data_IF_979329979513
#
_entry.id   IF_979329979513
#
_cell.length_a   1.000
_cell.length_b   1.000
_cell.length_c   1.000
_cell.angle_alpha   90.00
_cell.angle_beta   90.00
_cell.angle_gamma   90.00
#
_symmetry.space_group_name_H-M   'P 1'
#
loop_
_entity.id
_entity.type
_entity.pdbx_description
1 polymer ?
#
# COMPACT_ATOMS: atom_id res chain seq x y z
N UNK A 1 -3.95 -0.60 -9.10
CA UNK A 1 -2.79 -1.86 -8.80
C UNK A 1 -3.64 -3.04 -9.22
N UNK A 2 -3.40 -4.41 -9.81
CA UNK A 2 -3.88 -5.93 -10.07
C UNK A 2 -3.36 -6.98 -9.14
N UNK A 3 -4.07 -7.56 -8.87
CA UNK A 3 -3.78 -8.66 -7.88
C UNK A 3 -2.81 -9.52 -8.84
N UNK A 4 -1.98 -9.48 -9.98
CA UNK A 4 -0.65 -10.12 -10.70
C UNK A 4 0.32 -9.21 -10.11
N UNK A 5 0.35 -8.16 -10.06
CA UNK A 5 1.28 -7.42 -9.48
C UNK A 5 1.69 -6.78 -8.16
N UNK A 6 0.83 -7.26 -7.59
CA UNK A 6 0.87 -7.51 -5.85
C UNK A 6 1.73 -9.22 -5.27
N UNK A 7 0.80 -10.21 -5.83
CA UNK A 7 1.28 -11.49 -6.15
C UNK A 7 2.64 -11.88 -6.59
N UNK A 8 3.29 -11.02 -7.58
CA UNK A 8 4.87 -10.80 -7.96
C UNK A 8 5.73 -10.26 -7.14
N UNK A 9 5.20 -8.82 -6.31
CA UNK A 9 5.65 -8.55 -5.11
C UNK A 9 5.71 -9.22 -4.16
N UNK A 10 4.97 -9.96 -3.39
CA UNK A 10 5.17 -10.87 -2.43
C UNK A 10 5.53 -12.44 -2.91
N UNK A 11 5.92 -12.51 -4.10
CA UNK A 11 6.78 -13.70 -4.62
C UNK A 11 5.36 -15.16 -4.34
N UNK A 12 4.58 -14.89 -4.30
CA UNK A 12 3.12 -15.27 -4.23
C UNK A 12 2.74 -16.20 -5.95
N UNK A 13 3.18 -17.35 -6.04
CA UNK A 13 2.55 -17.98 -7.03
C UNK A 13 1.51 -18.86 -6.66
N UNK A 14 0.78 -19.12 -5.73
CA UNK A 14 -0.50 -19.79 -5.68
C UNK A 14 -1.43 -19.08 -5.76
N UNK A 15 -2.69 -19.66 -5.61
CA UNK A 15 -4.10 -18.92 -5.99
C UNK A 15 -5.17 -18.83 -4.76
N UNK A 16 -4.64 -19.22 -3.63
CA UNK A 16 -5.50 -19.80 -2.30
C UNK A 16 -5.58 -18.37 -1.92
N UNK A 17 -4.72 -17.96 -1.64
CA UNK A 17 -4.37 -16.31 -0.95
C UNK A 17 -5.37 -14.91 -1.82
N UNK A 18 -5.89 -15.34 -3.59
CA UNK A 18 -6.13 -14.22 -4.27
C UNK A 18 -7.53 -13.48 -3.67
N UNK A 19 -8.55 -14.09 -2.99
CA UNK A 19 -9.28 -13.12 -2.41
C UNK A 19 -9.44 -12.17 -1.54
N UNK A 20 -7.75 -12.63 -0.29
CA UNK A 20 -7.47 -11.83 0.65
C UNK A 20 -6.79 -10.74 -0.07
N UNK A 21 -5.58 -11.21 -0.92
CA UNK A 21 -4.77 -9.72 -1.98
C UNK A 21 -5.62 -8.91 -2.48
N UNK A 22 -7.02 -9.30 -3.08
CA UNK A 22 -7.86 -8.82 -3.96
C UNK A 22 -8.93 -7.77 -2.35
N UNK A 23 -9.01 -7.97 -1.70
CA UNK A 23 -9.75 -7.64 -0.18
C UNK A 23 -8.75 -6.65 0.03
N UNK A 24 -7.26 -6.90 0.34
CA UNK A 24 -5.63 -6.11 0.95
C UNK A 24 -6.17 -5.08 -0.43
N UNK A 25 -6.29 -5.26 -1.47
CA UNK A 25 -5.78 -4.11 -2.66
C UNK A 25 -7.04 -3.08 -1.95
N UNK A 26 -8.16 -3.61 -2.10
CA UNK A 26 -8.99 -2.17 -2.03
C UNK A 26 -9.00 -1.78 -0.37
N UNK A 27 -8.78 -1.93 0.52
CA UNK A 27 -8.24 -1.37 1.91
C UNK A 27 -7.41 -0.73 1.87
N UNK A 28 -6.32 -1.38 1.12
CA UNK A 28 -5.11 -0.35 1.14
C UNK A 28 -5.50 0.74 0.44
N UNK A 29 -5.84 0.66 -0.84
CA UNK A 29 -5.99 2.10 -1.87
C UNK A 29 -7.30 3.16 -1.10
N UNK A 30 -8.33 2.38 -0.17
CA UNK A 30 -9.01 3.51 0.63
C UNK A 30 -8.27 3.77 1.64
N UNK A 31 -7.42 3.39 2.72
CA UNK A 31 -6.76 3.78 3.53
C UNK A 31 -6.01 5.03 2.94
N UNK A 32 -4.85 4.65 1.76
CA UNK A 32 -4.16 6.01 1.09
C UNK A 32 -4.86 6.75 1.00
N UNK A 33 -6.17 6.44 0.37
CA UNK A 33 -7.03 7.62 0.02
C UNK A 33 -7.65 8.41 1.36
N UNK A 34 -7.47 7.99 2.20
CA UNK A 34 -8.24 8.58 3.41
C UNK A 34 -7.01 8.62 4.45
N UNK A 35 -5.53 8.85 3.71
CA UNK A 35 -4.84 9.63 4.81
C UNK A 35 -3.99 10.84 3.98
N UNK A 36 -4.39 10.76 2.24
CA UNK A 36 -3.86 11.70 1.67
C UNK A 36 -4.78 12.45 0.28
N UNK A 37 -5.88 11.96 0.60
CA UNK A 37 -6.79 12.31 -0.46
C UNK A 37 -7.00 11.97 -1.96
N UNK A 38 -7.63 12.05 -2.90
CA UNK A 38 -7.96 11.65 -3.92
C UNK A 38 -6.60 12.43 -5.04
N UNK A 39 -6.07 13.68 -4.60
CA UNK A 39 -5.56 14.62 -5.18
C UNK A 39 -4.33 13.95 -6.08
N UNK A 40 -3.70 13.21 -5.15
CA UNK A 40 -2.41 12.12 -6.15
C UNK A 40 -2.61 11.52 -7.36
N UNK A 41 -4.21 11.16 -7.81
CA UNK A 41 -4.41 10.72 -8.49
C UNK A 41 -4.62 11.50 -9.58
N UNK A 42 -4.45 12.47 -9.45
CA UNK A 42 -3.87 13.64 -10.88
C UNK A 42 -2.38 13.57 -11.44
N UNK A 43 -1.64 13.19 -10.53
CA UNK A 43 -0.12 13.21 -10.57
C UNK A 43 0.15 12.04 -11.20
N UNK A 44 0.90 11.95 -12.40
CA UNK A 44 1.48 10.38 -12.86
C UNK A 44 2.78 9.64 -11.83
N UNK A 45 3.71 11.10 -11.28
CA UNK A 45 4.53 10.91 -10.51
C UNK A 45 4.06 10.29 -8.84
N UNK A 46 2.59 11.07 -8.43
CA UNK A 46 2.52 10.53 -7.25
C UNK A 46 1.45 9.41 -7.03
N UNK A 47 0.85 8.90 -8.14
CA UNK A 47 0.35 8.09 -8.55
C UNK A 47 1.68 6.58 -8.27
N UNK A 48 2.53 6.70 -8.48
CA UNK A 48 3.58 5.79 -9.06
C UNK A 48 3.88 5.44 -7.49
N UNK A 49 4.20 6.30 -6.83
CA UNK A 49 4.55 6.54 -5.34
C UNK A 49 3.32 6.01 -4.92
N UNK A 50 2.23 6.41 -4.66
CA UNK A 50 1.31 5.65 -3.86
C UNK A 50 0.97 4.43 -4.51
N UNK A 51 1.37 3.84 -5.65
CA UNK A 51 1.77 2.08 -6.11
C UNK A 51 2.36 1.55 -4.77
N UNK A 52 3.62 2.15 -4.98
CA UNK A 52 4.87 1.34 -4.20
C UNK A 52 4.59 1.67 -2.99
N UNK A 53 4.19 2.71 -1.94
CA UNK A 53 3.51 2.57 -1.23
C UNK A 53 2.31 1.85 -0.25
N UNK A 54 1.19 1.67 -1.51
CA UNK A 54 0.24 0.44 -1.46
C UNK A 54 0.67 -0.98 -1.70
N UNK A 55 1.61 -1.29 -2.47
CA UNK A 55 2.35 -2.65 -2.00
C UNK A 55 2.78 -2.93 -0.79
N UNK A 56 3.88 -1.58 -0.20
CA UNK A 56 4.33 -2.13 1.31
C UNK A 56 3.28 -2.26 1.76
N UNK A 57 2.37 -1.41 2.03
CA UNK A 57 0.87 -1.55 3.26
C UNK A 57 0.60 -3.23 2.78
N UNK A 58 0.17 -3.48 1.53
CA UNK A 58 -0.38 -4.97 1.49
C UNK A 58 0.78 -6.18 2.34
N UNK A 59 2.36 -5.60 1.84
CA UNK A 59 2.92 -6.72 2.33
C UNK A 59 2.79 -6.67 4.05
N UNK A 60 3.06 -5.85 4.56
CA UNK A 60 2.62 -5.51 5.73
C UNK A 60 1.55 -6.24 6.67
N UNK A 61 0.56 -5.99 5.66
CA UNK A 61 -0.52 -6.53 6.14
C UNK A 61 -0.60 -7.99 6.07
N UNK A 62 -0.38 -8.39 4.82
CA UNK A 62 -0.22 -9.71 4.32
C UNK A 62 0.91 -10.67 5.23
N UNK A 63 2.11 -10.45 5.83
CA UNK A 63 2.97 -10.81 6.87
C UNK A 63 2.56 -10.63 8.15
N UNK A 64 1.89 -9.49 8.35
CA UNK A 64 1.26 -9.47 10.19
C UNK A 64 0.34 -9.79 10.35
N UNK A 65 -0.03 -10.47 9.32
CA UNK A 65 -1.80 -11.57 9.86
C UNK A 65 -2.20 -12.05 10.93
N UNK A 66 -1.25 -11.84 11.48
CA UNK A 66 -1.02 -12.63 13.06
C UNK A 66 -1.00 -11.64 14.33
N UNK A 67 -2.22 -11.74 15.31
CA UNK A 67 -1.81 -10.87 16.50
C UNK A 67 -0.65 -9.79 17.26
N UNK A 68 0.32 -10.19 16.55
CA UNK A 68 1.90 -10.29 17.32
C UNK A 68 2.39 -8.91 16.74
N UNK A 69 2.25 -8.05 17.48
CA UNK A 69 2.63 -6.66 17.26
C UNK A 69 4.09 -6.79 17.46
N UNK A 70 5.20 -7.50 16.28
CA UNK A 70 6.66 -7.88 16.68
C UNK A 70 7.41 -6.16 16.80
N UNK A 71 7.00 -6.08 17.90
CA UNK A 71 7.92 -4.58 18.90
C UNK A 71 8.86 -4.07 17.66
N UNK A 72 9.61 -4.70 16.49
CA UNK A 72 10.60 -4.15 15.93
C UNK A 72 10.03 -3.90 14.22
N UNK A 73 8.51 -3.28 14.07
CA UNK A 73 8.68 -2.79 12.98
C UNK A 73 9.12 -1.47 12.59
N UNK A 74 10.18 -1.78 12.04
CA UNK A 74 11.77 -0.79 11.30
C UNK A 74 10.24 0.32 10.76
N UNK A 75 10.17 1.52 11.35
CA UNK A 75 9.63 2.26 10.32
C UNK A 75 10.30 2.69 9.22
N UNK A 76 9.32 2.18 8.49
CA UNK A 76 10.36 2.64 6.47
C UNK A 76 10.13 3.64 6.84
N UNK A 77 11.30 4.67 6.65
CA UNK A 77 11.17 5.84 6.53
C UNK A 77 10.30 6.51 5.18
N UNK A 78 10.55 5.67 4.12
CA UNK A 78 10.22 5.66 3.01
C UNK A 78 8.53 5.81 3.06
N UNK A 79 8.40 4.75 3.60
CA UNK A 79 6.99 4.92 3.62
C UNK A 79 5.83 6.32 4.48
N UNK A 80 6.43 7.02 5.31
CA UNK A 80 6.25 7.70 6.12
C UNK A 80 6.82 9.32 5.27
N UNK A 81 7.83 9.15 4.41
CA UNK A 81 8.19 10.34 3.54
C UNK A 81 7.67 10.90 1.80
N UNK A 82 6.75 9.06 2.18
CA UNK A 82 5.93 8.96 0.37
C UNK A 82 4.65 9.53 0.87
N UNK A 83 4.22 8.77 2.12
CA UNK A 83 2.81 9.32 3.00
C UNK A 83 2.71 10.93 3.29
N UNK A 84 3.52 11.96 3.43
CA UNK A 84 3.96 13.23 3.92
C UNK A 84 4.06 13.98 2.41
N UNK A 85 4.50 13.64 1.65
CA UNK A 85 4.52 13.85 0.14
C UNK A 85 3.22 13.87 -0.85
N UNK A 86 2.78 12.91 -0.43
CA UNK A 86 1.24 12.59 -0.64
C UNK A 86 0.60 13.58 -0.42
N UNK A 87 0.08 13.50 1.00
CA UNK A 87 -0.64 14.45 1.91
C UNK A 87 -0.41 15.82 1.44
N UNK A 88 0.79 16.41 0.90
CA UNK A 88 1.47 17.84 0.91
C UNK A 88 0.66 18.45 -0.68
N UNK A 89 0.72 17.18 -1.49
CA UNK A 89 -0.53 17.18 -3.02
C UNK A 89 -1.93 17.59 -2.62
N UNK A 90 -1.83 19.06 -1.71
CA UNK A 90 -3.24 19.80 -1.42
C UNK A 90 -3.26 20.25 -3.01
N UNK A 91 -4.69 19.58 -3.49
CA UNK A 91 -5.40 20.83 -4.43
C UNK A 91 -5.37 22.20 -4.48
N UNK A 92 -4.72 22.41 -5.59
CA UNK A 92 -4.30 23.75 -6.03
C UNK A 92 -5.63 24.39 -6.49
#
# INVERSE_FOLDING_TARGET
>A
MTLEDVKTYLRIDYEEDDNLLDSLIEVSEEYIDSCVGTAYKSDEKAIKLANLLQKKLISNMFENRGTEISNSTKKDNIVTTILDKLSNYSEV
#
